data_IF_579637662056
#
_entry.id   IF_579637662056
#
_cell.length_a   1.000
_cell.length_b   1.000
_cell.length_c   1.000
_cell.angle_alpha   90.00
_cell.angle_beta   90.00
_cell.angle_gamma   90.00
#
_symmetry.space_group_name_H-M   'P 1'
#
loop_
_entity.id
_entity.type
_entity.pdbx_description
1 polymer ?
#
# COMPACT_ATOMS: atom_id res chain seq x y z
N UNK A 1 27.53 16.23 0.92
CA UNK A 1 26.58 17.26 2.24
C UNK A 1 25.45 18.09 2.19
N UNK A 2 25.71 19.14 1.42
CA UNK A 2 24.26 19.93 0.71
C UNK A 2 22.87 19.40 0.26
N UNK A 3 23.20 18.28 -0.84
CA UNK A 3 22.06 17.55 -1.21
C UNK A 3 21.76 16.61 -0.15
N UNK A 4 22.55 16.28 0.61
CA UNK A 4 21.88 15.16 1.71
C UNK A 4 21.10 15.78 2.85
N UNK A 5 21.21 17.41 3.04
CA UNK A 5 20.85 18.08 3.80
C UNK A 5 19.21 18.80 3.77
N UNK A 6 19.47 18.94 2.49
CA UNK A 6 17.82 19.02 1.68
C UNK A 6 17.18 17.85 1.34
N UNK A 7 17.42 16.69 1.36
CA UNK A 7 16.53 15.42 1.53
C UNK A 7 16.28 15.62 2.80
N UNK A 8 17.28 15.38 3.87
CA UNK A 8 17.22 15.56 5.66
C UNK A 8 15.68 16.29 6.07
N UNK A 9 15.74 17.64 5.13
CA UNK A 9 14.83 18.79 5.53
C UNK A 9 13.74 18.39 5.02
N UNK A 10 13.34 17.45 3.93
CA UNK A 10 11.93 17.08 3.34
C UNK A 10 11.58 15.73 4.47
N UNK A 11 11.89 14.63 4.74
CA UNK A 11 12.30 13.84 5.66
C UNK A 11 11.61 14.60 6.84
N UNK A 12 12.08 15.53 7.49
CA UNK A 12 11.64 16.24 9.05
C UNK A 12 10.18 16.68 8.43
N UNK A 13 10.11 17.11 7.38
CA UNK A 13 8.65 17.73 7.67
C UNK A 13 7.52 16.66 6.91
N UNK A 14 8.32 15.39 6.48
CA UNK A 14 7.48 14.48 6.27
C UNK A 14 6.76 13.89 7.66
N UNK A 15 7.71 13.11 8.32
CA UNK A 15 7.47 12.69 9.46
C UNK A 15 7.32 13.38 10.45
N UNK A 16 8.10 15.24 10.65
CA UNK A 16 7.41 15.33 12.33
C UNK A 16 6.85 16.38 11.98
N UNK A 17 6.55 17.19 11.00
CA UNK A 17 5.58 18.28 10.88
C UNK A 17 4.20 18.08 10.67
N UNK A 18 3.19 18.65 10.73
CA UNK A 18 1.92 18.49 10.42
C UNK A 18 1.57 20.28 10.76
N UNK A 19 0.47 20.53 10.16
CA UNK A 19 -0.61 21.91 10.21
C UNK A 19 -0.97 21.86 11.89
N UNK A 20 -0.86 21.14 12.34
CA UNK A 20 -1.14 21.03 14.16
C UNK A 20 0.02 21.43 14.38
N UNK A 21 1.67 20.38 14.03
CA UNK A 21 2.66 20.68 14.86
C UNK A 21 3.68 21.05 13.88
N UNK A 22 3.68 22.25 13.54
CA UNK A 22 4.71 22.96 12.67
C UNK A 22 6.34 22.79 12.94
N UNK A 23 7.09 22.88 12.35
CA UNK A 23 8.54 22.88 12.15
C UNK A 23 8.93 24.36 12.47
N UNK A 24 9.50 24.97 13.51
CA UNK A 24 10.02 26.43 13.34
C UNK A 24 11.56 26.22 13.05
N UNK A 25 12.29 26.71 12.13
CA UNK A 25 13.34 27.28 11.61
C UNK A 25 14.74 26.99 12.58
N UNK A 26 14.52 27.07 13.70
CA UNK A 26 15.74 26.94 14.93
C UNK A 26 15.40 25.14 15.14
N UNK A 27 13.99 24.47 15.31
CA UNK A 27 14.17 23.05 15.53
C UNK A 27 14.80 22.28 14.22
N UNK A 28 14.58 22.59 12.62
CA UNK A 28 15.02 22.24 11.55
C UNK A 28 16.43 21.99 11.86
N UNK A 29 17.22 23.12 12.14
CA UNK A 29 18.04 23.31 12.68
C UNK A 29 19.34 22.34 13.51
N UNK A 30 18.34 22.45 14.66
CA UNK A 30 18.77 21.40 16.16
C UNK A 30 18.70 20.09 15.33
N UNK A 31 17.47 19.26 14.61
CA UNK A 31 18.03 17.91 13.90
C UNK A 31 18.63 17.67 13.14
N UNK A 32 19.30 18.68 12.17
CA UNK A 32 19.91 18.45 11.48
C UNK A 32 21.84 18.15 12.14
N UNK A 33 21.57 19.10 13.02
CA UNK A 33 22.85 19.24 14.12
C UNK A 33 22.93 17.80 14.58
N UNK A 34 21.66 17.20 15.44
CA UNK A 34 21.79 15.97 15.80
C UNK A 34 21.92 14.94 14.70
N UNK A 35 22.00 14.97 13.57
CA UNK A 35 22.27 14.33 12.50
C UNK A 35 23.83 14.59 11.86
N UNK A 36 24.62 15.23 12.95
CA UNK A 36 25.84 16.05 12.43
C UNK A 36 25.73 16.56 10.77
N UNK A 37 24.73 17.40 11.11
CA UNK A 37 24.88 18.26 9.52
C UNK A 37 24.70 20.06 9.99
N UNK A 38 25.47 20.37 9.41
CA UNK A 38 25.61 22.14 10.12
C UNK A 38 24.91 22.89 9.57
N UNK A 39 23.73 23.66 9.45
CA UNK A 39 22.84 24.26 8.91
C UNK A 39 22.91 25.78 9.58
N UNK A 40 22.50 27.15 8.48
CA UNK A 40 22.15 28.26 9.14
C UNK A 40 20.92 28.45 8.70
N UNK A 41 20.16 29.36 9.26
CA UNK A 41 18.86 29.90 9.24
C UNK A 41 18.73 30.39 7.65
N UNK A 42 19.78 31.39 7.34
CA UNK A 42 19.62 31.67 5.49
C UNK A 42 19.50 30.38 4.32
N UNK A 43 20.28 29.27 4.88
CA UNK A 43 20.61 28.04 3.98
C UNK A 43 19.24 27.32 4.32
N UNK A 44 18.49 26.84 5.28
CA UNK A 44 17.58 26.36 5.44
C UNK A 44 16.50 26.98 4.35
N UNK A 45 16.16 28.61 4.52
CA UNK A 45 14.96 28.79 3.94
C UNK A 45 15.10 28.88 2.57
N UNK A 46 16.49 28.49 1.96
CA UNK A 46 16.95 28.13 0.58
C UNK A 46 16.47 26.91 0.05
N UNK A 47 17.00 26.30 0.89
CA UNK A 47 17.11 24.85 0.83
C UNK A 47 14.99 24.25 0.83
N UNK A 48 14.34 25.34 1.66
CA UNK A 48 12.67 24.93 1.71
C UNK A 48 12.30 25.82 0.49
N UNK A 49 13.06 26.92 0.23
CA UNK A 49 12.59 27.29 -1.54
C UNK A 49 12.74 26.14 -2.56
N UNK A 50 14.04 25.99 -2.74
CA UNK A 50 14.48 24.51 -3.61
C UNK A 50 13.38 23.85 -3.79
N UNK A 51 13.09 23.00 -2.17
CA UNK A 51 11.94 22.28 -2.14
C UNK A 51 10.32 22.44 -3.02
N UNK A 52 10.31 23.86 -2.37
CA UNK A 52 8.96 24.46 -3.20
C UNK A 52 9.07 24.35 -4.81
N UNK A 53 10.32 24.89 -5.60
CA UNK A 53 10.24 25.22 -6.63
C UNK A 53 10.83 23.67 -7.12
N UNK A 54 10.59 22.12 -6.20
CA UNK A 54 10.74 21.00 -6.71
C UNK A 54 9.40 20.87 -6.95
N UNK A 55 8.43 20.89 -6.53
CA UNK A 55 6.79 20.76 -6.79
C UNK A 55 6.48 20.79 -5.12
N UNK A 56 6.88 20.85 -3.86
CA UNK A 56 6.86 20.39 -2.31
C UNK A 56 5.59 21.26 -2.14
N UNK A 57 4.65 21.05 -1.64
CA UNK A 57 3.83 22.26 -1.23
C UNK A 57 4.54 22.50 0.74
N UNK A 58 5.32 23.07 0.55
CA UNK A 58 5.83 23.42 2.01
C UNK A 58 5.20 24.72 2.34
N UNK A 59 4.40 24.42 3.43
CA UNK A 59 2.93 25.97 4.09
C UNK A 59 4.47 26.20 5.27
N UNK A 60 3.99 27.47 5.72
CA UNK A 60 4.58 28.41 6.58
C UNK A 60 3.31 29.11 7.47
N UNK A 61 3.32 29.22 8.46
CA UNK A 61 2.80 30.20 9.47
C UNK A 61 3.79 30.89 10.13
N UNK A 62 3.77 32.31 10.36
CA UNK A 62 4.30 33.42 10.98
C UNK A 62 4.20 32.80 12.76
N UNK A 63 5.16 32.85 13.30
CA UNK A 63 5.58 32.35 14.53
C UNK A 63 5.47 31.30 14.93
N UNK A 64 5.20 29.92 13.78
CA UNK A 64 4.83 28.32 14.57
C UNK A 64 5.83 27.93 13.52
N UNK A 65 6.15 27.78 11.77
CA UNK A 65 7.04 27.24 11.83
C UNK A 65 6.30 26.69 10.18
N UNK A 66 7.08 25.50 9.80
CA UNK A 66 6.73 25.06 8.35
C UNK A 66 6.69 23.86 8.58
N UNK A 67 5.42 23.20 7.20
CA UNK A 67 5.34 21.97 7.31
C UNK A 67 4.78 21.72 5.37
N UNK A 68 4.72 20.28 5.57
CA UNK A 68 4.37 19.68 4.14
C UNK A 68 2.89 19.40 4.34
N UNK A 69 2.39 20.31 3.21
CA UNK A 69 1.29 20.01 2.77
C UNK A 69 0.74 18.81 2.73
N UNK A 70 0.15 17.34 3.14
CA UNK A 70 -0.30 16.07 3.09
C UNK A 70 -1.11 16.23 1.61
N UNK A 71 -0.85 15.03 1.29
CA UNK A 71 -1.61 14.83 -0.10
C UNK A 71 -3.22 14.41 0.19
N UNK A 72 -3.06 13.45 1.68
CA UNK A 72 -4.54 12.86 2.14
C UNK A 72 -4.44 13.68 3.24
N UNK A 73 -5.83 13.64 3.60
CA UNK A 73 -6.62 13.53 5.07
C UNK A 73 -6.43 12.44 5.71
N UNK A 74 -6.27 12.81 7.46
CA UNK A 74 -5.94 12.10 8.11
C UNK A 74 -7.49 10.65 8.06
N UNK A 75 -8.48 11.72 7.78
CA UNK A 75 -9.36 11.24 7.74
C UNK A 75 -9.77 9.89 5.95
N UNK A 76 -9.03 10.13 5.24
CA UNK A 76 -9.05 9.56 3.92
C UNK A 76 -8.15 8.04 4.02
N UNK A 77 -7.04 8.97 5.19
CA UNK A 77 -5.85 7.77 5.17
C UNK A 77 -6.84 6.31 5.94
N UNK A 78 -7.36 7.45 7.40
CA UNK A 78 -8.11 5.99 8.36
C UNK A 78 -9.02 5.59 7.50
N UNK A 79 -10.08 5.89 6.27
CA UNK A 79 -11.00 5.24 5.85
C UNK A 79 -10.17 4.17 5.20
N UNK A 80 -9.12 4.22 4.50
CA UNK A 80 -8.09 3.24 3.53
C UNK A 80 -7.84 2.07 4.53
N UNK A 81 -7.14 2.68 5.69
CA UNK A 81 -6.64 1.74 7.18
C UNK A 81 -7.39 0.83 7.13
N UNK A 82 -8.84 0.85 7.55
CA UNK A 82 -9.91 0.30 8.50
C UNK A 82 -10.02 -0.43 6.70
N UNK A 83 -10.55 0.31 5.56
CA UNK A 83 -10.90 -0.84 4.55
C UNK A 83 -10.32 -1.89 3.77
N UNK A 84 -8.53 -1.67 4.08
CA UNK A 84 -7.55 -2.44 4.18
C UNK A 84 -7.80 -3.62 5.22
N UNK A 85 -8.03 -3.11 6.43
CA UNK A 85 -7.62 -4.21 7.67
C UNK A 85 -8.99 -4.86 7.72
N UNK A 86 -9.67 -4.26 7.37
CA UNK A 86 -11.57 -5.31 6.97
C UNK A 86 -11.36 -6.35 5.90
N UNK A 87 -10.41 -6.35 4.84
CA UNK A 87 -10.26 -7.19 3.85
C UNK A 87 -10.15 -8.89 4.54
N UNK A 88 -10.78 -10.29 4.68
CA UNK A 88 -10.56 -10.99 4.93
C UNK A 88 -9.81 -11.93 4.52
N UNK A 89 -9.46 -10.97 3.14
CA UNK A 89 -8.44 -12.28 1.95
C UNK A 89 -6.81 -11.91 1.93
N UNK A 90 -6.82 -10.41 2.94
CA UNK A 90 -4.73 -10.18 3.22
C UNK A 90 -4.87 -11.31 4.89
N UNK A 91 -3.37 -11.77 4.50
CA UNK A 91 -3.39 -12.07 5.95
C UNK A 91 -2.79 -11.15 6.65
N UNK A 92 -2.41 -11.37 7.93
CA UNK A 92 -2.26 -10.58 9.18
C UNK A 92 -1.01 -9.43 8.54
N UNK A 93 0.12 -10.34 8.24
CA UNK A 93 0.91 -9.42 7.49
C UNK A 93 1.32 -8.29 5.95
N UNK A 94 -0.02 -9.03 5.26
CA UNK A 94 -0.03 -8.22 4.06
C UNK A 94 -1.02 -6.92 4.48
N UNK A 95 -1.63 -7.10 5.44
CA UNK A 95 -2.91 -5.96 6.21
C UNK A 95 -1.79 -4.98 6.56
N UNK A 96 -0.56 -5.54 7.70
CA UNK A 96 0.13 -4.71 8.13
C UNK A 96 1.26 -3.77 7.25
N UNK A 97 1.73 -4.83 6.29
CA UNK A 97 2.11 -4.22 5.19
C UNK A 97 1.41 -2.95 4.65
N UNK A 98 0.43 -3.01 4.10
CA UNK A 98 -0.40 -1.84 3.46
C UNK A 98 -0.70 -0.99 4.33
N UNK A 99 -0.88 -0.88 5.62
CA UNK A 99 -1.15 0.23 6.91
C UNK A 99 0.50 1.10 6.91
N UNK A 100 1.35 0.17 6.82
CA UNK A 100 2.62 0.52 6.85
C UNK A 100 2.82 2.02 5.99
N UNK A 101 2.57 1.42 4.60
CA UNK A 101 2.76 2.53 3.50
C UNK A 101 1.69 3.78 3.52
N UNK A 102 0.91 3.64 4.51
CA UNK A 102 -0.02 4.34 4.17
C UNK A 102 0.74 5.41 6.11
N UNK A 103 1.17 4.81 6.53
CA UNK A 103 1.80 5.54 7.67
C UNK A 103 2.74 6.77 7.57
N UNK A 104 3.41 6.25 6.36
CA UNK A 104 4.38 6.93 5.74
C UNK A 104 3.48 8.28 5.06
N UNK A 105 2.48 8.76 4.82
CA UNK A 105 1.87 9.44 4.20
C UNK A 105 1.02 10.51 5.27
N UNK A 106 1.94 10.47 6.91
CA UNK A 106 1.46 10.97 7.99
C UNK A 106 2.57 11.57 8.60
N UNK A 107 2.13 12.48 9.64
CA UNK A 107 3.57 13.14 10.62
C UNK A 107 3.39 11.85 12.13
N UNK A 108 4.18 11.52 12.53
CA UNK A 108 4.56 11.43 13.81
C UNK A 108 3.18 11.16 14.62
N UNK A 109 2.71 12.34 14.72
CA UNK A 109 1.62 12.79 15.38
C UNK A 109 0.17 11.92 15.19
N UNK A 110 0.20 11.71 13.96
CA UNK A 110 -0.89 11.44 13.18
C UNK A 110 -1.05 9.76 13.41
N UNK A 111 0.04 8.99 13.07
CA UNK A 111 0.32 7.60 13.42
C UNK A 111 -0.71 7.20 14.05
N UNK A 112 -0.69 7.19 15.18
CA UNK A 112 -1.62 6.83 16.15
C UNK A 112 -2.80 6.67 16.07
N UNK A 113 -3.57 7.46 15.08
CA UNK A 113 -4.79 7.53 15.17
C UNK A 113 -5.35 6.51 13.74
N UNK A 114 -4.26 6.28 13.14
CA UNK A 114 -4.27 5.32 11.78
C UNK A 114 -4.63 3.41 11.90
N UNK A 115 -4.28 3.14 13.15
CA UNK A 115 -4.44 1.55 13.85
C UNK A 115 -5.90 1.28 12.96
N UNK A 116 -5.54 0.18 12.47
CA UNK A 116 -6.34 -0.84 11.46
C UNK A 116 -7.24 -1.54 12.55
N UNK A 117 -8.91 -1.53 12.25
CA UNK A 117 -9.71 -2.61 12.67
C UNK A 117 -9.39 -4.13 12.11
N UNK A 118 -8.28 -4.78 12.53
CA UNK A 118 -8.27 -6.36 11.88
C UNK A 118 -9.53 -7.08 12.09
N UNK A 119 -9.98 -8.13 11.01
CA UNK A 119 -10.69 -8.94 11.64
C UNK A 119 -10.62 -10.11 12.44
N UNK A 120 -11.39 -10.54 13.15
CA UNK A 120 -10.93 -11.94 14.16
C UNK A 120 -10.29 -13.22 13.09
N UNK A 121 -11.45 -13.02 11.99
CA UNK A 121 -11.17 -13.92 10.90
C UNK A 121 -10.40 -13.63 9.71
N UNK A 122 -9.38 -14.52 9.05
CA UNK A 122 -9.01 -14.32 7.81
C UNK A 122 -9.31 -15.62 7.32
N UNK A 123 -9.32 -15.42 5.85
CA UNK A 123 -8.99 -16.55 4.75
C UNK A 123 -7.74 -17.06 4.64
N UNK A 124 -7.54 -18.53 4.95
CA UNK A 124 -6.57 -19.01 4.84
C UNK A 124 -6.79 -19.73 3.05
N UNK A 125 -5.83 -19.36 2.43
CA UNK A 125 -5.85 -19.83 1.21
C UNK A 125 -4.20 -19.70 0.31
N UNK A 126 -4.62 -19.08 -1.08
CA UNK A 126 -3.25 -18.78 -1.73
C UNK A 126 -3.01 -17.82 -1.60
N UNK A 127 -2.08 -16.87 -1.98
CA UNK A 127 -1.65 -15.62 -1.91
C UNK A 127 -2.69 -15.07 -2.64
N UNK A 128 -3.67 -14.00 -2.65
CA UNK A 128 -4.32 -13.31 -3.73
C UNK A 128 -4.17 -12.49 -4.22
N UNK A 129 -2.66 -11.93 -3.63
CA UNK A 129 -1.67 -10.32 -4.15
C UNK A 129 -1.20 -11.21 -5.13
N UNK A 130 -0.38 -11.64 -5.66
CA UNK A 130 0.37 -12.98 -6.12
C UNK A 130 -0.54 -13.15 -7.18
N UNK A 131 -1.69 -13.62 -7.20
CA UNK A 131 -2.45 -13.86 -7.60
C UNK A 131 -3.09 -13.02 -8.62
N UNK A 132 -3.45 -11.57 -8.03
CA UNK A 132 -4.31 -10.39 -8.80
C UNK A 132 -2.91 -10.18 -9.81
N UNK A 133 -1.57 -9.81 -9.48
CA UNK A 133 -0.65 -9.51 -10.34
C UNK A 133 -0.31 -10.82 -11.55
N UNK A 134 -0.56 -11.58 -11.47
CA UNK A 134 -0.43 -13.09 -12.68
C UNK A 134 -1.40 -12.80 -13.54
N UNK A 135 -2.69 -12.24 -12.89
CA UNK A 135 -4.07 -12.45 -13.61
C UNK A 135 -4.16 -11.24 -14.11
N UNK A 136 -3.86 -10.19 -14.17
CA UNK A 136 -3.67 -8.45 -14.66
C UNK A 136 -2.56 -8.85 -15.66
N UNK A 137 -1.16 -9.68 -15.31
CA UNK A 137 -0.26 -9.65 -16.21
C UNK A 137 -1.13 -10.30 -17.72
N UNK A 138 -1.60 -11.87 -17.62
CA UNK A 138 -2.28 -12.05 -18.40
C UNK A 138 -3.60 -11.61 -19.29
N UNK A 139 -3.76 -10.86 -18.61
CA UNK A 139 -5.38 -10.01 -19.22
C UNK A 139 -4.42 -9.36 -19.93
N UNK A 140 -3.58 -8.36 -19.82
CA UNK A 140 -2.41 -7.57 -20.45
C UNK A 140 -2.24 -7.75 -21.50
N UNK A 141 -1.49 -9.02 -21.47
CA UNK A 141 -0.44 -9.94 -22.63
C UNK A 141 -1.46 -10.60 -23.54
N UNK A 142 -3.12 -10.41 -23.37
CA UNK A 142 -4.14 -11.79 -23.48
C UNK A 142 -3.67 -13.24 -23.91
N UNK A 143 -2.77 -13.54 -22.60
CA UNK A 143 -2.55 -15.02 -22.76
C UNK A 143 -2.93 -15.81 -21.83
N UNK A 144 -3.14 -17.15 -22.47
CA UNK A 144 -3.42 -18.19 -21.72
C UNK A 144 -2.88 -18.41 -19.98
N UNK A 145 -3.21 -18.91 -19.05
CA UNK A 145 -3.01 -18.78 -17.40
C UNK A 145 -3.20 -20.90 -17.64
N UNK A 146 -2.02 -20.94 -16.97
CA UNK A 146 -2.30 -22.16 -16.61
C UNK A 146 -2.06 -22.20 -15.06
N UNK A 147 -2.61 -23.05 -14.09
CA UNK A 147 -3.43 -23.07 -12.74
C UNK A 147 -3.85 -24.23 -11.95
N UNK A 148 -3.56 -24.67 -10.87
CA UNK A 148 -4.18 -25.61 -10.03
C UNK A 148 -4.96 -24.79 -8.96
N UNK A 149 -6.38 -25.61 -8.70
CA UNK A 149 -7.73 -25.13 -8.15
C UNK A 149 -7.82 -26.28 -7.05
N UNK A 150 -8.04 -25.80 -5.62
CA UNK A 150 -8.15 -26.18 -4.97
C UNK A 150 -9.47 -26.08 -3.73
N UNK A 151 -10.10 -27.02 -3.11
CA UNK A 151 -11.45 -26.31 -1.89
C UNK A 151 -10.44 -26.28 -0.59
N UNK A 152 -11.23 -26.16 0.24
CA UNK A 152 -10.63 -26.11 1.81
C UNK A 152 -11.75 -26.84 2.42
N UNK A 153 -11.55 -28.17 3.10
CA UNK A 153 -11.78 -29.22 3.67
C UNK A 153 -11.96 -28.71 5.18
N UNK A 154 -13.15 -29.03 5.77
CA UNK A 154 -13.59 -28.69 7.61
C UNK A 154 -12.15 -28.67 8.44
N UNK A 155 -11.35 -29.83 7.94
CA UNK A 155 -10.00 -29.54 8.58
C UNK A 155 -9.07 -28.69 8.62
N UNK A 156 -9.26 -27.60 7.21
CA UNK A 156 -8.14 -26.64 6.97
C UNK A 156 -7.66 -27.35 5.84
N UNK A 157 -7.64 -28.32 5.20
CA UNK A 157 -6.49 -28.53 4.32
C UNK A 157 -7.08 -28.48 2.83
N UNK A 158 -5.97 -28.41 2.11
CA UNK A 158 -6.09 -28.06 1.09
C UNK A 158 -6.77 -29.51 -0.05
N UNK A 159 -7.68 -29.58 -0.44
CA UNK A 159 -7.91 -30.51 -1.77
C UNK A 159 -8.37 -30.00 -2.77
N UNK A 160 -7.47 -30.29 -3.74
CA UNK A 160 -7.43 -30.25 -5.53
C UNK A 160 -8.53 -30.77 -6.31
N UNK A 161 -9.05 -30.17 -7.00
CA UNK A 161 -9.69 -30.63 -7.85
C UNK A 161 -8.86 -31.11 -8.90
N UNK A 162 -9.82 -32.13 -10.10
CA UNK A 162 -9.01 -32.59 -11.08
C UNK A 162 -7.88 -33.51 -11.05
N UNK A 163 -7.71 -34.04 -9.36
CA UNK A 163 -6.96 -35.02 -9.36
C UNK A 163 -5.39 -34.19 -9.24
N UNK A 164 -5.12 -33.28 -9.06
CA UNK A 164 -4.08 -31.76 -8.97
C UNK A 164 -4.20 -31.49 -10.39
N UNK A 165 -4.91 -31.87 -11.70
CA UNK A 165 -4.18 -31.50 -12.84
C UNK A 165 -4.49 -30.20 -12.95
N UNK A 166 -3.63 -29.06 -13.68
CA UNK A 166 -3.80 -27.76 -14.15
C UNK A 166 -4.89 -27.74 -14.83
N UNK A 167 -5.75 -26.56 -14.69
CA UNK A 167 -6.63 -25.57 -15.67
C UNK A 167 -5.90 -24.76 -16.30
N UNK A 168 -6.47 -24.63 -17.67
CA UNK A 168 -6.00 -24.04 -19.16
C UNK A 168 -7.03 -23.00 -19.68
N UNK A 169 -6.78 -21.82 -19.47
CA UNK A 169 -8.16 -20.91 -19.74
C UNK A 169 -7.51 -19.90 -20.02
N UNK A 170 -8.43 -19.09 -20.59
CA UNK A 170 -7.79 -17.43 -21.12
C UNK A 170 -8.75 -16.80 -20.02
N UNK A 171 -7.69 -15.91 -19.18
CA UNK A 171 -8.49 -14.79 -18.61
C UNK A 171 -9.29 -13.89 -18.96
N UNK A 172 -10.70 -13.42 -18.71
CA UNK A 172 -11.14 -12.39 -19.70
C UNK A 172 -11.50 -11.41 -18.63
N UNK A 173 -11.35 -11.36 -17.39
CA UNK A 173 -11.56 -10.12 -16.60
C UNK A 173 -11.67 -10.42 -14.87
N UNK A 174 -10.66 -9.78 -14.38
CA UNK A 174 -11.08 -9.61 -12.86
C UNK A 174 -12.29 -8.74 -12.11
N UNK A 175 -13.27 -9.67 -11.38
CA UNK A 175 -14.38 -9.33 -10.87
C UNK A 175 -13.92 -9.30 -9.23
N UNK A 176 -14.43 -8.38 -8.31
CA UNK A 176 -14.73 -8.29 -7.05
C UNK A 176 -16.08 -8.45 -6.56
N UNK A 177 -16.57 -9.70 -5.67
CA UNK A 177 -17.67 -9.57 -5.39
C UNK A 177 -17.73 -10.58 -3.87
N UNK A 178 -18.42 -9.36 -2.60
CA UNK A 178 -18.60 -9.55 -1.56
C UNK A 178 -17.26 -10.32 -0.64
N UNK A 179 -15.95 -9.10 -0.50
CA UNK A 179 -14.88 -9.02 -0.68
C UNK A 179 -13.57 -9.67 -1.07
N UNK A 180 -14.38 -10.84 -2.09
CA UNK A 180 -13.55 -12.15 -3.05
C UNK A 180 -13.12 -11.68 -4.15
N UNK A 181 -12.62 -11.75 -4.56
CA UNK A 181 -11.52 -11.76 -6.24
C UNK A 181 -12.20 -13.04 -6.53
N UNK A 182 -12.21 -12.76 -8.10
CA UNK A 182 -12.69 -13.99 -9.20
C UNK A 182 -12.33 -13.58 -10.15
N UNK A 183 -11.41 -14.69 -11.16
CA UNK A 183 -11.03 -14.61 -12.51
C UNK A 183 -12.37 -14.96 -13.09
N UNK A 184 -12.74 -14.65 -14.16
CA UNK A 184 -13.71 -15.08 -15.52
C UNK A 184 -12.79 -15.71 -16.03
N UNK A 185 -12.65 -16.75 -16.58
CA UNK A 185 -11.98 -17.26 -17.45
C UNK A 185 -12.78 -18.01 -18.97
N UNK A 186 -12.54 -17.80 -19.86
CA UNK A 186 -13.01 -18.66 -21.26
C UNK A 186 -12.30 -20.19 -21.51
N UNK A 187 -12.95 -21.21 -21.22
CA UNK A 187 -12.38 -22.54 -22.52
C UNK A 187 -12.88 -22.76 -23.29
N UNK A 188 -11.81 -22.80 -24.44
CA UNK A 188 -12.15 -22.98 -25.63
C UNK A 188 -12.28 -24.48 -25.89
N UNK A 189 -12.20 -25.20 -24.83
CA UNK A 189 -12.57 -26.67 -24.97
C UNK A 189 -14.11 -26.92 -24.66
N UNK A 190 -14.48 -25.97 -23.95
CA UNK A 190 -15.97 -26.61 -23.37
C UNK A 190 -16.70 -25.06 -24.08
N UNK A 191 -16.40 -24.17 -24.75
CA UNK A 191 -16.78 -23.10 -25.49
C UNK A 191 -17.96 -22.36 -24.15
N UNK A 192 -17.10 -22.03 -22.94
CA UNK A 192 -17.65 -21.70 -21.89
C UNK A 192 -17.01 -20.71 -20.93
N UNK A 193 -17.60 -19.78 -20.07
CA UNK A 193 -17.16 -18.89 -19.13
C UNK A 193 -17.01 -19.61 -18.15
N UNK A 194 -16.43 -19.60 -16.98
CA UNK A 194 -16.51 -20.34 -15.69
C UNK A 194 -15.28 -19.48 -14.62
N UNK A 195 -16.18 -19.10 -13.65
CA UNK A 195 -15.25 -18.46 -12.52
C UNK A 195 -14.53 -18.78 -11.09
N UNK A 196 -13.24 -18.26 -11.27
CA UNK A 196 -12.80 -19.21 -10.07
C UNK A 196 -11.94 -17.82 -8.98
N UNK A 197 -12.52 -18.64 -7.88
CA UNK A 197 -12.18 -17.48 -6.73
C UNK A 197 -10.39 -17.48 -7.00
N UNK A 198 -9.90 -16.23 -6.26
CA UNK A 198 -8.51 -16.47 -6.42
C UNK A 198 -7.71 -16.79 -5.25
N UNK A 199 -8.08 -16.47 -4.13
CA UNK A 199 -7.85 -17.70 -3.02
C UNK A 199 -7.95 -18.92 -3.23
N UNK A 200 -8.18 -19.41 -4.21
CA UNK A 200 -8.09 -20.92 -4.47
C UNK A 200 -7.34 -21.49 -5.29
N UNK A 201 -6.74 -20.17 -6.06
CA UNK A 201 -6.17 -20.95 -7.17
C UNK A 201 -4.36 -20.83 -6.75
N UNK A 202 -3.67 -21.74 -7.24
CA UNK A 202 -2.44 -21.76 -7.11
C UNK A 202 -1.46 -22.11 -8.55
N UNK A 203 -0.17 -21.53 -8.00
CA UNK A 203 0.68 -21.95 -9.07
C UNK A 203 0.21 -21.80 -10.67
N UNK A 204 -0.17 -20.02 -10.43
CA UNK A 204 -0.92 -19.18 -12.36
C UNK A 204 1.00 -19.26 -12.90
N UNK A 205 0.54 -19.58 -13.98
CA UNK A 205 1.73 -19.21 -15.10
C UNK A 205 1.06 -18.85 -15.32
#
# INVERSE_FOLDING_TARGET
MQKQKLLEILRLLQQEADNEHPLKCSEIIARLSQKGMSAERKSVYSDIDILRQAGWDIRYQKNQGYWLKRRYTLAQLKLLSDAVGSLTILSADQAWQFNTLLLEECSRYQQPQLSPLLPEYRESGADVLANIDQILKALRENVEIQFRYFDITVHKQKRYRRQSQTYQLFPYALIRENQRYYCVCYSFHHHGFSHYRLGKMEQIL
#
